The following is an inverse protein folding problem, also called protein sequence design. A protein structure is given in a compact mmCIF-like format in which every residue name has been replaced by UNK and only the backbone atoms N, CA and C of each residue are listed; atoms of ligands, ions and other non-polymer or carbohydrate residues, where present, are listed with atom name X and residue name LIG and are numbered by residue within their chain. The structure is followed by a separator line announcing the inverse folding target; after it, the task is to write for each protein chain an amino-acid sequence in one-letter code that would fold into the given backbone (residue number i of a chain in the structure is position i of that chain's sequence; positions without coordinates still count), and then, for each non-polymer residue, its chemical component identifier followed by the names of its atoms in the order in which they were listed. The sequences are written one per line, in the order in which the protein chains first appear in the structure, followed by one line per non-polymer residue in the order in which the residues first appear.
data_IF_617056181479
#
_entry.id   IF_617056181479
#
_cell.length_a   1.000
_cell.length_b   1.000
_cell.length_c   1.000
_cell.angle_alpha   90.00
_cell.angle_beta   90.00
_cell.angle_gamma   90.00
#
_symmetry.space_group_name_H-M   'P 1'
#
loop_
_entity.id
_entity.type
_entity.pdbx_description
1 polymer ?
#
# COMPACT_ATOMS: atom_id res chain seq x y z
N UNK A 1 -6.13 -31.56 -13.05
CA UNK A 1 -5.53 -30.37 -13.68
C UNK A 1 -5.38 -29.45 -12.59
N UNK A 2 -6.21 -29.23 -12.12
CA UNK A 2 -6.17 -28.11 -10.55
C UNK A 2 -4.85 -28.08 -10.03
N UNK A 3 -4.79 -29.18 -9.49
CA UNK A 3 -3.24 -29.73 -8.92
C UNK A 3 -1.74 -29.62 -9.60
N UNK A 4 -1.75 -30.12 -10.45
CA UNK A 4 -0.65 -29.94 -11.40
C UNK A 4 -0.23 -28.78 -11.75
N UNK A 5 -1.36 -27.73 -11.89
CA UNK A 5 -1.11 -26.23 -12.32
C UNK A 5 -0.64 -25.80 -10.69
N UNK A 6 -1.30 -25.93 -9.65
CA UNK A 6 -0.72 -25.17 -8.30
C UNK A 6 0.92 -25.56 -8.18
N UNK A 7 0.92 -26.66 -8.53
CA UNK A 7 2.42 -27.40 -8.51
C UNK A 7 3.15 -26.72 -9.12
N UNK A 8 3.18 -26.37 -10.22
CA UNK A 8 3.87 -25.90 -12.02
C UNK A 8 3.91 -24.14 -11.09
N UNK A 9 2.73 -23.82 -10.75
CA UNK A 9 3.14 -22.15 -10.09
C UNK A 9 4.00 -22.11 -9.14
N UNK A 10 3.89 -22.93 -7.97
CA UNK A 10 5.02 -23.36 -6.76
C UNK A 10 6.11 -23.39 -7.17
N UNK A 11 6.75 -24.42 -8.08
CA UNK A 11 7.92 -24.85 -8.71
C UNK A 11 8.52 -23.55 -9.41
N UNK A 12 7.81 -22.41 -9.92
CA UNK A 12 8.12 -21.62 -10.72
C UNK A 12 8.84 -20.18 -9.66
N UNK A 13 7.68 -20.30 -8.58
CA UNK A 13 8.17 -19.15 -7.82
C UNK A 13 9.02 -20.00 -6.61
N UNK A 14 8.93 -20.83 -6.52
CA UNK A 14 10.17 -21.69 -5.76
C UNK A 14 11.79 -21.28 -6.93
N UNK A 15 11.58 -21.63 -8.11
CA UNK A 15 13.00 -20.86 -8.54
C UNK A 15 13.03 -19.53 -8.57
N UNK A 16 12.42 -18.77 -8.77
CA UNK A 16 12.33 -17.48 -8.42
C UNK A 16 12.82 -16.69 -7.13
N UNK A 17 12.21 -17.47 -6.11
CA UNK A 17 12.86 -16.88 -4.55
C UNK A 17 14.18 -17.48 -4.76
N UNK A 18 14.88 -18.56 -5.03
CA UNK A 18 16.00 -19.14 -4.83
C UNK A 18 16.97 -17.64 -6.20
N UNK A 19 16.84 -17.35 -7.13
CA UNK A 19 17.02 -16.47 -7.92
C UNK A 19 17.51 -15.04 -7.02
N UNK A 20 16.14 -14.44 -6.46
CA UNK A 20 16.79 -13.27 -5.81
C UNK A 20 17.25 -13.94 -4.57
N UNK A 21 17.52 -14.86 -4.17
CA UNK A 21 18.31 -15.37 -2.86
C UNK A 21 19.78 -15.24 -3.11
N UNK A 22 20.15 -16.01 -4.25
CA UNK A 22 21.32 -15.46 -4.83
C UNK A 22 21.83 -14.15 -5.33
N UNK A 23 20.65 -13.59 -5.33
CA UNK A 23 20.84 -11.72 -6.32
C UNK A 23 21.22 -11.41 -4.84
N UNK A 24 20.41 -11.79 -3.57
CA UNK A 24 20.69 -10.96 -2.20
C UNK A 24 21.74 -11.14 -1.97
N UNK A 25 22.31 -12.65 -1.58
CA UNK A 25 23.55 -13.66 -1.65
C UNK A 25 24.64 -12.92 -1.92
N UNK A 26 24.69 -12.42 -3.01
CA UNK A 26 25.59 -11.81 -4.14
C UNK A 26 25.24 -10.09 -4.24
N UNK A 27 24.73 -9.37 -3.62
CA UNK A 27 24.49 -8.13 -3.50
C UNK A 27 25.43 -8.05 -1.43
N UNK A 28 24.73 -8.80 -0.95
CA UNK A 28 24.94 -9.00 0.60
C UNK A 28 26.75 -9.12 0.43
N UNK A 29 27.74 -9.19 -0.47
CA UNK A 29 29.12 -9.60 -0.67
C UNK A 29 29.62 -8.10 -0.84
N UNK A 30 28.93 -7.15 -0.81
CA UNK A 30 29.44 -6.08 -1.45
C UNK A 30 28.70 -5.00 -0.21
N UNK A 31 27.75 -5.54 0.60
CA UNK A 31 27.63 -4.36 1.52
C UNK A 31 27.85 -3.15 2.21
N UNK A 32 29.63 -3.84 2.56
CA UNK A 32 30.29 -2.36 3.06
C UNK A 32 30.61 -1.55 2.24
N UNK A 33 31.07 -1.85 0.89
CA UNK A 33 30.53 -1.13 -0.25
C UNK A 33 29.77 0.08 -0.60
N UNK A 34 28.70 -0.48 -0.48
CA UNK A 34 27.10 -0.03 -0.32
C UNK A 34 26.89 0.89 0.60
N UNK A 35 27.41 0.90 2.12
CA UNK A 35 27.27 1.38 3.00
C UNK A 35 28.13 2.41 2.86
N UNK A 36 29.23 2.81 2.49
CA UNK A 36 30.08 3.62 2.23
C UNK A 36 29.88 4.46 1.15
N UNK A 37 29.05 4.08 -0.13
CA UNK A 37 28.68 5.24 -1.32
C UNK A 37 27.28 6.04 -0.91
N UNK A 38 26.31 5.35 0.14
CA UNK A 38 24.62 5.73 1.09
C UNK A 38 25.20 6.51 1.68
N UNK A 39 26.54 6.33 2.87
CA UNK A 39 26.81 7.30 3.70
C UNK A 39 27.51 8.70 3.07
N UNK A 40 28.30 8.27 1.82
CA UNK A 40 29.06 9.86 1.42
C UNK A 40 27.38 10.40 0.31
N UNK A 41 26.67 9.52 0.04
CA UNK A 41 25.55 9.80 -0.90
C UNK A 41 24.61 11.06 0.27
N UNK A 42 24.23 10.18 1.32
CA UNK A 42 23.54 11.05 2.60
C UNK A 42 24.49 12.25 2.95
N UNK A 43 26.00 12.54 2.87
CA UNK A 43 26.66 13.54 2.92
C UNK A 43 26.55 14.54 2.32
N UNK A 44 26.26 14.44 0.99
CA UNK A 44 25.95 14.56 -0.53
C UNK A 44 25.13 16.31 -0.16
N UNK A 45 23.85 15.00 0.09
CA UNK A 45 22.04 15.29 0.22
C UNK A 45 22.50 16.47 1.11
N UNK A 46 23.23 16.18 2.40
CA UNK A 46 22.99 17.19 3.75
C UNK A 46 23.67 18.75 3.04
N UNK A 47 24.95 18.37 2.57
CA UNK A 47 25.76 19.55 2.12
C UNK A 47 24.92 20.73 0.97
N UNK A 48 24.52 19.77 0.19
CA UNK A 48 23.27 20.04 -0.88
C UNK A 48 22.19 21.22 -0.18
N UNK A 49 21.79 21.07 1.19
CA UNK A 49 21.10 21.83 1.31
C UNK A 49 21.22 23.10 1.68
N UNK A 50 22.86 23.39 2.19
CA UNK A 50 23.20 24.72 2.82
C UNK A 50 24.29 25.29 1.81
N UNK A 51 25.22 24.57 0.71
CA UNK A 51 25.88 24.75 -0.29
C UNK A 51 25.22 26.02 -1.24
N UNK A 52 25.53 27.13 -1.38
CA UNK A 52 25.11 28.74 -2.09
C UNK A 52 25.59 28.68 -3.32
N UNK A 53 27.44 28.07 -3.07
CA UNK A 53 28.13 28.19 -4.57
C UNK A 53 28.02 27.46 -5.48
N UNK A 54 27.48 27.56 -6.71
CA UNK A 54 26.93 27.37 -7.62
C UNK A 54 27.94 26.21 -8.28
N UNK A 55 29.42 26.66 -8.22
CA UNK A 55 30.34 25.30 -8.69
C UNK A 55 30.42 24.47 -7.69
N UNK A 56 30.63 24.49 -6.83
CA UNK A 56 30.73 23.19 -5.64
C UNK A 56 28.97 22.44 -6.01
N UNK A 57 27.84 23.21 -5.84
CA UNK A 57 26.65 23.07 -6.05
C UNK A 57 27.03 21.32 -7.17
N UNK A 58 27.13 22.02 -8.20
CA UNK A 58 27.46 21.42 -9.63
C UNK A 58 28.16 20.25 -9.17
N UNK A 59 29.11 20.44 -9.23
CA UNK A 59 30.18 18.80 -8.49
C UNK A 59 29.71 17.80 -7.40
N UNK A 60 28.87 18.08 -6.45
CA UNK A 60 27.65 17.54 -5.54
C UNK A 60 26.85 16.80 -6.13
N UNK A 61 26.07 17.69 -7.13
CA UNK A 61 25.56 16.84 -7.35
C UNK A 61 25.32 15.98 -8.77
N UNK A 62 27.06 15.94 -9.23
CA UNK A 62 27.74 15.30 -10.32
C UNK A 62 27.56 14.03 -9.78
N UNK A 63 28.53 14.20 -8.18
CA UNK A 63 28.89 12.89 -7.48
C UNK A 63 27.90 12.04 -7.28
N UNK A 64 26.71 13.10 -6.60
CA UNK A 64 25.18 12.50 -6.10
C UNK A 64 24.97 11.33 -7.18
N UNK A 65 25.02 11.71 -8.55
CA UNK A 65 24.24 11.17 -9.73
C UNK A 65 25.44 9.79 -10.12
N UNK A 66 26.61 9.89 -9.63
CA UNK A 66 27.45 8.54 -9.79
C UNK A 66 27.18 8.02 -8.75
N UNK A 67 27.68 8.20 -7.77
CA UNK A 67 26.61 7.20 -6.56
C UNK A 67 25.68 6.77 -6.47
N UNK A 68 24.35 7.60 -7.16
CA UNK A 68 22.90 7.08 -7.28
C UNK A 68 23.18 5.82 -8.43
N UNK A 69 24.22 5.80 -9.32
CA UNK A 69 23.95 4.88 -10.70
C UNK A 69 24.68 3.49 -10.06
N UNK A 70 25.68 4.03 -9.21
CA UNK A 70 26.29 3.16 -8.86
C UNK A 70 25.62 2.15 -7.17
N UNK A 71 24.95 2.62 -6.62
CA UNK A 71 23.87 2.37 -5.76
C UNK A 71 22.41 1.21 -6.69
N UNK A 72 21.64 2.35 -7.78
CA UNK A 72 20.89 1.58 -8.65
C UNK A 72 21.30 0.16 -9.45
N UNK A 73 22.56 0.14 -9.98
CA UNK A 73 22.92 -0.95 -10.52
C UNK A 73 22.91 -2.27 -9.66
N UNK A 74 23.47 -2.06 -8.17
CA UNK A 74 23.03 -3.39 -7.50
C UNK A 74 21.80 -3.48 -7.51
N UNK A 75 21.29 -2.73 -7.40
CA UNK A 75 19.19 -2.88 -6.75
C UNK A 75 18.79 -2.84 -7.84
N UNK A 76 18.90 -3.25 -9.24
CA UNK A 76 18.32 -3.70 -10.32
C UNK A 76 17.78 -5.65 -9.95
N UNK A 77 17.15 -5.47 -10.08
CA UNK A 77 16.03 -7.04 -10.19
C UNK A 77 15.52 -7.02 -8.64
N UNK A 78 15.88 -6.75 -7.50
CA UNK A 78 15.58 -6.83 -6.17
C UNK A 78 14.91 -5.84 -5.50
N UNK A 79 14.86 -4.64 -5.81
CA UNK A 79 14.04 -3.86 -5.17
C UNK A 79 12.73 -2.83 -5.81
N UNK A 80 11.93 -2.64 -5.34
CA UNK A 80 10.73 -2.38 -6.34
C UNK A 80 10.77 -0.47 -6.02
N UNK A 81 10.74 0.00 -7.57
CA UNK A 81 10.59 1.21 -7.82
C UNK A 81 9.86 2.03 -6.40
N UNK A 82 10.24 2.73 -6.08
CA UNK A 82 8.90 3.14 -4.87
C UNK A 82 8.37 4.76 -5.64
N UNK A 83 8.58 5.31 -7.23
CA UNK A 83 7.96 6.15 -7.86
C UNK A 83 6.31 5.13 -8.18
N UNK A 84 5.28 5.57 -8.05
CA UNK A 84 3.89 5.17 -8.05
C UNK A 84 3.98 5.55 -10.14
N UNK A 85 3.02 4.71 -10.65
CA UNK A 85 3.05 5.28 -11.91
C UNK A 85 1.99 6.00 -11.82
N UNK A 86 1.80 6.61 -12.64
CA UNK A 86 0.44 8.11 -12.77
C UNK A 86 -0.76 7.19 -13.24
N UNK A 87 -0.53 5.74 -13.61
CA UNK A 87 -1.97 5.25 -13.34
C UNK A 87 -2.32 4.47 -12.82
N UNK A 88 -1.37 4.64 -11.29
CA UNK A 88 -2.40 4.00 -10.14
C UNK A 88 -3.94 5.09 -10.17
N UNK A 89 -4.69 4.70 -10.29
CA UNK A 89 -6.10 5.66 -10.02
C UNK A 89 -6.08 6.30 -8.94
N UNK A 90 -6.16 6.99 -8.23
CA UNK A 90 -6.15 7.47 -7.23
C UNK A 90 -7.59 7.27 -7.27
N UNK A 91 -8.33 6.66 -6.58
CA UNK A 91 -9.68 6.00 -5.68
C UNK A 91 -10.06 7.16 -4.87
N UNK A 92 -10.24 8.37 -5.14
CA UNK A 92 -10.69 9.78 -4.39
C UNK A 92 -12.06 8.96 -3.63
N UNK A 93 -11.63 8.43 -2.06
CA UNK A 93 -12.81 7.91 -1.31
C UNK A 93 -14.31 8.97 -1.78
N UNK A 94 -15.09 8.21 -2.81
CA UNK A 94 -16.38 9.22 -2.77
C UNK A 94 -16.86 9.88 -1.76
N UNK A 95 -16.45 11.08 -1.79
CA UNK A 95 -17.09 12.22 -0.82
C UNK A 95 -18.14 11.96 -0.59
N UNK A 96 -18.66 12.31 0.64
CA UNK A 96 -20.34 11.70 1.22
C UNK A 96 -20.57 12.86 0.14
N UNK A 97 -21.82 12.14 -0.39
CA UNK A 97 -22.75 13.19 -1.21
C UNK A 97 -23.34 14.36 -0.06
N UNK A 98 -22.90 15.92 -1.20
CA UNK A 98 -23.59 16.63 -0.62
C UNK A 98 -25.61 16.71 -0.64
N UNK A 99 -25.87 16.57 0.22
CA UNK A 99 -27.84 16.20 0.26
C UNK A 99 -28.05 17.45 -0.38
N UNK A 100 -27.60 18.38 -0.45
CA UNK A 100 -28.30 19.47 -1.15
C UNK A 100 -27.58 19.69 -2.85
N UNK A 101 -26.21 19.47 -3.00
CA UNK A 101 -26.19 19.16 -4.39
C UNK A 101 -27.11 17.99 -5.10
N UNK A 102 -27.29 16.98 -4.59
CA UNK A 102 -27.78 15.48 -4.87
C UNK A 102 -29.47 15.94 -4.51
N UNK A 103 -29.87 16.52 -3.98
CA UNK A 103 -31.47 17.34 -3.68
C UNK A 103 -31.17 18.18 -5.44
N UNK A 104 -30.67 18.82 -5.26
CA UNK A 104 -30.68 20.02 -6.47
C UNK A 104 -30.51 19.22 -7.47
N UNK A 105 -29.60 18.06 -8.58
CA UNK A 105 -29.21 17.54 -9.48
C UNK A 105 -30.65 16.74 -9.74
N UNK A 106 -31.15 16.31 -8.25
CA UNK A 106 -32.32 15.13 -8.38
C UNK A 106 -33.88 15.80 -8.87
N UNK A 107 -33.92 17.17 -8.51
CA UNK A 107 -34.79 18.13 -8.99
C UNK A 107 -34.87 18.41 -10.36
N UNK A 108 -33.87 19.04 -10.81
CA UNK A 108 -33.91 19.41 -11.92
C UNK A 108 -33.28 17.82 -13.14
N UNK A 109 -33.54 17.43 -13.06
CA UNK A 109 -33.74 15.85 -13.53
C UNK A 109 -35.07 15.57 -13.48
N UNK A 110 -35.74 15.38 -12.80
CA UNK A 110 -36.72 15.29 -12.82
C UNK A 110 -37.68 16.10 -13.60
N UNK A 111 -37.75 17.51 -13.27
CA UNK A 111 -38.14 18.65 -14.20
C UNK A 111 -37.70 18.36 -15.75
N UNK A 112 -36.77 18.24 -16.01
CA UNK A 112 -36.10 17.69 -17.31
C UNK A 112 -37.20 16.53 -17.88
N UNK A 113 -37.38 15.63 -16.92
CA UNK A 113 -38.09 14.14 -17.57
C UNK A 113 -39.73 14.93 -17.62
N UNK A 114 -40.04 15.80 -16.92
CA UNK A 114 -41.44 15.84 -16.88
C UNK A 114 -41.33 17.09 -18.30
N UNK A 115 -40.78 17.57 -18.44
CA UNK A 115 -41.11 18.70 -19.46
C UNK A 115 -40.56 18.09 -21.09
N UNK A 116 -39.67 17.26 -20.77
CA UNK A 116 -39.81 16.04 -22.45
C UNK A 116 -40.59 15.47 -21.89
N UNK A 117 -41.60 14.75 -21.17
CA UNK A 117 -42.86 14.24 -21.71
C UNK A 117 -43.73 14.95 -21.94
N UNK A 118 -44.23 16.31 -21.31
CA UNK A 118 -45.08 17.37 -21.48
C UNK A 118 -45.13 17.32 -23.08
N UNK A 119 -44.17 17.83 -23.48
CA UNK A 119 -43.66 18.45 -25.18
C UNK A 119 -43.54 16.98 -25.93
N UNK A 120 -43.21 15.77 -25.41
CA UNK A 120 -43.44 14.71 -26.38
C UNK A 120 -45.03 14.39 -26.35
N UNK A 121 -46.08 14.51 -25.47
CA UNK A 121 -47.08 14.42 -26.15
C UNK A 121 -48.03 15.45 -26.25
N UNK A 122 -47.59 16.99 -26.08
CA UNK A 122 -48.29 17.97 -26.72
C UNK A 122 -48.04 18.07 -28.62
N UNK A 123 -46.54 17.67 -28.86
CA UNK A 123 -45.96 17.43 -30.55
C UNK A 123 -46.88 16.50 -30.63
N UNK A 124 -47.50 15.01 -30.08
CA UNK A 124 -47.85 13.98 -30.49
C UNK A 124 -46.73 13.18 -31.30
N UNK A 125 -45.37 13.35 -30.60
CA UNK A 125 -44.04 13.05 -30.73
C UNK A 125 -44.05 10.94 -30.70
N UNK A 126 -44.05 10.25 -31.58
CA UNK A 126 -43.94 9.16 -31.85
C UNK A 126 -42.46 8.49 -32.09
N UNK A 127 -41.47 8.94 -31.76
CA UNK A 127 -40.13 8.71 -31.89
C UNK A 127 -39.45 7.02 -32.33
N UNK A 128 -40.34 6.07 -31.15
CA UNK A 128 -40.11 5.00 -30.89
C UNK A 128 -40.58 3.86 -32.18
N UNK A 129 -41.97 4.27 -32.30
CA UNK A 129 -43.00 4.18 -33.60
C UNK A 129 -42.23 4.13 -34.67
N UNK A 130 -41.82 5.66 -35.20
CA UNK A 130 -40.74 5.20 -36.04
C UNK A 130 -39.48 4.66 -36.38
N UNK A 131 -38.64 4.26 -35.47
CA UNK A 131 -37.18 3.09 -35.28
C UNK A 131 -38.18 2.09 -34.94
N UNK A 132 -39.02 1.57 -34.43
CA UNK A 132 -39.43 0.00 -34.57
C UNK A 132 -40.19 -0.44 -36.01
N UNK A 133 -40.51 0.10 -36.87
CA UNK A 133 -40.71 -0.38 -38.11
C UNK A 133 -42.73 -1.13 -37.70
N UNK A 134 -42.68 -2.54 -37.95
CA UNK A 134 -43.65 -2.69 -38.68
C UNK A 134 -44.01 -3.40 -36.61
N UNK A 135 -43.82 -2.97 -35.65
CA UNK A 135 -44.26 -3.19 -34.38
C UNK A 135 -44.60 -1.84 -34.05
N UNK A 136 -45.54 -2.00 -33.32
CA UNK A 136 -46.24 -0.71 -32.65
C UNK A 136 -46.69 -0.67 -31.49
N UNK A 137 -46.18 0.36 -30.39
CA UNK A 137 -46.55 0.56 -29.35
C UNK A 137 -47.67 1.03 -29.09
N UNK A 138 -48.43 1.13 -28.37
CA UNK A 138 -50.09 2.42 -28.27
C UNK A 138 -49.08 3.82 -27.99
N UNK A 139 -49.52 4.80 -28.25
CA UNK A 139 -49.58 5.85 -28.73
C UNK A 139 -48.98 6.63 -27.54
N UNK A 140 -49.81 6.82 -26.11
CA UNK A 140 -49.47 7.21 -25.42
C UNK A 140 -48.35 6.14 -24.55
N UNK A 141 -47.71 5.24 -24.63
CA UNK A 141 -46.60 4.91 -24.33
C UNK A 141 -45.62 5.42 -25.33
N UNK A 142 -45.83 5.89 -26.17
CA UNK A 142 -44.50 6.32 -27.27
C UNK A 142 -44.15 7.72 -26.85
N UNK A 143 -45.20 8.52 -26.96
CA UNK A 143 -44.97 9.93 -26.22
C UNK A 143 -44.33 10.04 -24.97
N UNK A 144 -44.90 8.85 -24.11
CA UNK A 144 -43.68 9.16 -22.44
C UNK A 144 -42.78 8.40 -22.93
N UNK A 145 -42.51 7.18 -23.76
CA UNK A 145 -40.83 7.06 -23.78
C UNK A 145 -40.11 7.70 -25.06
N UNK A 146 -40.94 8.30 -25.64
CA UNK A 146 -39.88 10.19 -26.87
C UNK A 146 -39.62 10.79 -25.65
N UNK A 147 -40.35 11.04 -24.56
CA UNK A 147 -40.33 12.23 -23.97
C UNK A 147 -39.33 12.11 -22.66
N UNK A 148 -39.10 10.74 -22.15
CA UNK A 148 -38.51 10.27 -21.50
C UNK A 148 -37.15 10.49 -22.25
N UNK A 149 -36.89 9.72 -22.97
CA UNK A 149 -35.60 10.05 -23.89
C UNK A 149 -35.22 11.41 -24.07
N UNK A 150 -36.04 12.49 -24.48
CA UNK A 150 -36.06 13.78 -24.57
C UNK A 150 -35.38 14.43 -23.13
N UNK A 151 -36.35 14.58 -22.51
CA UNK A 151 -35.89 14.96 -21.14
C UNK A 151 -35.10 14.53 -20.29
N UNK A 152 -34.50 13.22 -20.82
CA UNK A 152 -33.47 12.16 -19.99
C UNK A 152 -32.12 12.36 -20.66
N UNK A 153 -32.04 12.92 -22.10
CA UNK A 153 -30.96 13.47 -22.33
C UNK A 153 -30.00 11.72 -23.22
N UNK A 154 -28.59 11.62 -22.72
CA UNK A 154 -28.01 10.71 -23.51
C UNK A 154 -27.62 9.57 -22.60
N UNK A 155 -27.78 9.86 -21.32
CA UNK A 155 -27.43 9.25 -20.27
C UNK A 155 -28.04 7.70 -19.90
N UNK A 156 -29.57 7.80 -20.15
CA UNK A 156 -30.22 6.48 -19.82
C UNK A 156 -29.58 5.36 -20.87
N UNK A 157 -29.12 6.24 -22.12
CA UNK A 157 -28.42 5.26 -23.59
C UNK A 157 -27.23 4.84 -23.12
N UNK A 158 -26.50 5.91 -22.47
CA UNK A 158 -25.11 5.29 -22.06
C UNK A 158 -25.02 3.94 -20.77
N UNK A 159 -25.85 4.33 -19.98
CA UNK A 159 -25.83 3.00 -19.21
C UNK A 159 -26.60 1.71 -19.65
N UNK A 160 -27.72 2.13 -20.73
CA UNK A 160 -28.14 0.86 -21.70
C UNK A 160 -26.72 0.43 -22.23
N UNK A 161 -25.99 0.78 -23.25
CA UNK A 161 -24.53 0.68 -23.38
C UNK A 161 -23.79 0.23 -22.79
N UNK A 162 -23.63 0.60 -21.15
CA UNK A 162 -22.37 0.01 -20.51
C UNK A 162 -23.53 -1.28 -20.04
N UNK A 163 -24.64 -1.47 -20.03
CA UNK A 163 -24.87 -2.62 -19.60
C UNK A 163 -25.04 -4.09 -20.61
N UNK A 164 -25.37 -3.55 -21.90
CA UNK A 164 -25.09 -4.92 -22.74
C UNK A 164 -23.34 -4.74 -23.02
N UNK A 165 -22.50 -4.05 -22.94
CA UNK A 165 -21.08 -3.71 -23.02
C UNK A 165 -20.31 -5.11 -21.84
N UNK A 166 -21.26 -4.84 -20.45
CA UNK A 166 -20.98 -5.84 -18.95
C UNK A 166 -21.42 -6.87 -19.43
N UNK A 167 -22.58 -6.87 -20.06
CA UNK A 167 -23.01 -8.26 -20.77
C UNK A 167 -22.37 -9.30 -21.45
N UNK A 168 -21.63 -8.31 -22.62
CA UNK A 168 -20.74 -8.97 -23.66
C UNK A 168 -19.65 -9.46 -23.33
N UNK A 169 -18.79 -9.04 -21.66
CA UNK A 169 -17.72 -9.20 -21.24
C UNK A 169 -17.88 -10.74 -20.57
N UNK A 170 -19.30 -10.86 -19.39
CA UNK A 170 -19.90 -11.91 -18.65
C UNK A 170 -20.02 -13.32 -19.52
N UNK A 171 -20.41 -13.06 -21.33
CA UNK A 171 -20.10 -14.52 -21.74
C UNK A 171 -19.17 -14.69 -22.06
N UNK A 172 -18.03 -14.31 -22.15
CA UNK A 172 -16.59 -14.89 -22.22
C UNK A 172 -16.12 -15.37 -20.65
N UNK A 173 -16.42 -15.16 -19.46
CA UNK A 173 -16.02 -15.34 -18.56
C UNK A 173 -16.92 -16.36 -17.32
N UNK A 174 -18.31 -16.54 -18.20
CA UNK A 174 -19.48 -17.31 -17.28
C UNK A 174 -18.63 -19.15 -17.54
N UNK A 175 -18.11 -19.49 -18.51
CA UNK A 175 -17.70 -20.96 -19.26
C UNK A 175 -16.50 -21.73 -17.95
N UNK A 176 -16.53 -20.94 -16.97
CA UNK A 176 -15.51 -21.11 -15.86
C UNK A 176 -15.83 -20.83 -14.54
N UNK A 177 -16.45 -21.88 -13.96
CA UNK A 177 -16.91 -21.89 -12.35
C UNK A 177 -18.45 -22.07 -12.56
N UNK A 178 -18.77 -23.07 -13.17
CA UNK A 178 -20.16 -23.86 -12.12
C UNK A 178 -19.20 -24.78 -11.29
N UNK A 179 -19.74 -25.00 -10.11
CA UNK A 179 -19.40 -26.55 -9.10
C UNK A 179 -18.60 -25.46 -7.63
N UNK A 180 -19.20 -25.28 -6.84
CA UNK A 180 -19.47 -25.89 -5.45
C UNK A 180 -20.00 -24.73 -4.52
N UNK A 181 -20.78 -25.96 -3.93
CA UNK A 181 -21.95 -25.77 -2.74
C UNK A 181 -22.03 -24.36 -2.02
N UNK A 182 -22.94 -23.73 -2.00
CA UNK A 182 -23.65 -22.74 -1.02
C UNK A 182 -23.37 -23.76 0.64
N UNK A 183 -22.05 -23.78 1.24
CA UNK A 183 -22.32 -23.61 2.64
C UNK A 183 -22.21 -22.79 3.36
N UNK A 184 -23.70 -22.61 3.86
CA UNK A 184 -23.89 -20.97 4.84
C UNK A 184 -23.17 -20.58 6.20
N UNK A 185 -21.88 -19.83 6.40
CA UNK A 185 -21.45 -19.78 6.80
C UNK A 185 -21.61 -18.26 7.49
N UNK A 186 -22.71 -18.52 8.57
CA UNK A 186 -22.51 -17.65 9.37
C UNK A 186 -21.77 -16.06 9.80
N UNK A 187 -21.93 -15.07 9.72
CA UNK A 187 -21.12 -13.91 9.93
C UNK A 187 -20.64 -14.36 11.69
N UNK A 188 -18.98 -14.02 12.30
CA UNK A 188 -18.63 -14.75 13.21
C UNK A 188 -19.28 -13.67 14.42
N UNK A 189 -19.40 -13.96 15.22
CA UNK A 189 -20.08 -13.60 16.52
C UNK A 189 -19.07 -12.40 16.98
N UNK A 190 -20.15 -11.11 17.19
CA UNK A 190 -18.96 -10.36 17.37
C UNK A 190 -18.65 -10.05 18.70
N UNK A 191 -17.00 -10.03 18.59
CA UNK A 191 -16.51 -10.32 19.84
C UNK A 191 -16.88 -9.29 20.87
N UNK A 192 -16.18 -9.89 22.22
CA UNK A 192 -16.89 -9.13 23.42
C UNK A 192 -15.83 -8.04 23.47
N UNK A 193 -16.82 -6.63 23.91
CA UNK A 193 -16.38 -5.67 24.24
C UNK A 193 -14.80 -5.50 24.50
N UNK A 194 -13.87 -5.43 23.98
CA UNK A 194 -12.63 -4.99 24.38
C UNK A 194 -12.69 -2.94 24.69
N UNK A 195 -12.36 -2.60 25.84
CA UNK A 195 -12.01 -1.37 26.28
C UNK A 195 -11.67 -0.71 25.25
N UNK A 196 -12.37 0.65 24.78
CA UNK A 196 -11.74 1.04 23.76
C UNK A 196 -10.29 1.80 23.64
N UNK A 197 -9.58 1.55 23.33
CA UNK A 197 -8.08 2.17 23.35
C UNK A 197 -7.85 3.41 22.47
N UNK A 198 -7.69 4.52 23.62
CA UNK A 198 -7.85 5.68 23.63
C UNK A 198 -6.66 6.35 23.29
N UNK A 199 -6.50 7.35 22.77
CA UNK A 199 -5.78 8.74 22.29
C UNK A 199 -4.52 8.92 23.86
N UNK A 200 -5.18 9.26 25.07
CA UNK A 200 -4.66 8.74 26.09
C UNK A 200 -3.63 7.60 26.52
N UNK A 201 -4.49 6.42 26.43
CA UNK A 201 -3.40 5.10 26.52
C UNK A 201 -2.47 5.08 25.58
N UNK A 202 -2.79 5.38 24.61
CA UNK A 202 -1.34 5.43 23.49
C UNK A 202 -0.57 6.79 24.04
N UNK A 203 -0.22 7.88 24.19
CA UNK A 203 0.37 8.89 24.60
C UNK A 203 0.99 8.11 25.67
N UNK A 204 0.29 7.96 26.94
CA UNK A 204 0.57 7.08 28.61
C UNK A 204 1.61 5.87 28.09
N UNK A 205 2.05 5.27 26.77
CA UNK A 205 2.41 4.20 26.88
C UNK A 205 2.04 2.94 26.89
N UNK A 206 0.49 2.78 27.02
CA UNK A 206 -0.07 1.50 27.49
C UNK A 206 0.11 0.61 26.45
N UNK A 207 0.86 -0.54 26.30
CA UNK A 207 0.55 -1.60 25.56
C UNK A 207 -0.44 -2.09 24.58
N UNK A 208 -1.06 -1.49 23.38
CA UNK A 208 -2.61 -2.23 22.69
C UNK A 208 -1.79 -3.17 21.89
N UNK A 209 -2.47 -4.04 21.85
CA UNK A 209 -2.69 -5.21 21.31
C UNK A 209 -2.12 -4.39 19.45
N UNK A 210 -1.29 -5.47 19.17
CA UNK A 210 -0.86 -4.80 17.63
C UNK A 210 -1.88 -6.30 16.67
N UNK A 211 -2.41 -6.18 15.94
CA UNK A 211 -3.04 -7.20 15.10
C UNK A 211 -1.93 -7.91 14.30
N UNK A 212 -1.88 -9.58 14.43
CA UNK A 212 -0.81 -9.76 13.86
C UNK A 212 -1.68 -11.30 13.78
N UNK A 213 -1.61 -12.03 12.04
CA UNK A 213 -1.89 -13.05 11.82
C UNK A 213 -0.94 -13.77 10.58
N UNK A 214 0.38 -13.33 10.11
CA UNK A 214 0.74 -13.52 9.09
C UNK A 214 0.82 -12.43 7.76
N UNK A 215 -0.18 -11.90 7.93
CA UNK A 215 -0.54 -11.17 6.60
C UNK A 215 -0.87 -11.33 5.45
N UNK A 216 0.10 -10.93 4.61
CA UNK A 216 -1.16 -11.16 3.25
C UNK A 216 -0.76 -12.51 2.79
N UNK A 217 -1.71 -13.17 1.92
CA UNK A 217 -1.54 -14.36 0.96
C UNK A 217 -0.42 -15.36 1.68
N UNK A 218 -0.64 -15.54 3.26
CA UNK A 218 0.16 -16.15 4.20
C UNK A 218 1.08 -17.53 3.64
N UNK A 219 -0.13 -18.32 2.62
CA UNK A 219 0.29 -19.70 1.92
C UNK A 219 1.18 -19.35 0.47
N UNK A 220 1.17 -18.45 0.34
CA UNK A 220 2.52 -18.23 -0.93
C UNK A 220 3.71 -18.22 -0.33
N UNK A 221 3.81 -17.85 1.14
CA UNK A 221 5.34 -17.55 1.56
C UNK A 221 5.60 -19.14 2.02
N UNK A 222 5.00 -20.25 2.10
CA UNK A 222 5.02 -21.50 2.92
C UNK A 222 6.63 -21.31 2.50
N UNK A 223 7.00 -21.86 1.55
CA UNK A 223 7.99 -22.45 0.96
C UNK A 223 9.35 -21.46 0.40
N UNK A 224 8.62 -20.40 0.63
CA UNK A 224 9.88 -19.10 0.17
C UNK A 224 10.43 -18.69 1.01
N UNK A 225 11.00 -17.65 0.76
CA UNK A 225 11.86 -16.21 1.55
C UNK A 225 11.99 -16.54 2.97
N UNK A 226 12.31 -17.83 3.57
CA UNK A 226 12.26 -18.43 5.09
C UNK A 226 13.52 -17.54 5.03
N UNK A 227 13.52 -16.77 7.13
CA UNK A 227 15.01 -16.49 7.67
C UNK A 227 15.41 -17.51 7.76
N UNK A 228 16.78 -17.03 7.85
CA UNK A 228 18.09 -18.39 8.36
C UNK A 228 18.32 -17.90 9.57
N UNK A 229 18.09 -17.10 10.38
CA UNK A 229 18.25 -16.70 11.49
C UNK A 229 17.34 -15.33 11.76
N UNK A 230 17.66 -14.80 12.99
CA UNK A 230 16.92 -13.77 13.68
C UNK A 230 17.33 -12.47 12.99
N UNK A 231 16.46 -11.58 12.45
CA UNK A 231 16.41 -10.48 12.22
C UNK A 231 17.22 -9.41 12.92
N UNK A 232 18.09 -8.66 12.63
CA UNK A 232 19.04 -7.66 13.22
C UNK A 232 19.03 -6.25 12.78
N UNK A 233 17.98 -6.27 11.90
CA UNK A 233 17.49 -5.04 11.26
C UNK A 233 15.83 -4.29 11.19
N UNK A 234 16.01 -3.28 11.06
CA UNK A 234 14.58 -2.27 10.81
C UNK A 234 15.29 -1.61 9.86
N UNK A 235 14.42 -1.81 8.56
CA UNK A 235 14.51 -0.49 8.02
C UNK A 235 12.41 0.12 8.00
N UNK A 236 12.71 1.41 7.69
CA UNK A 236 11.93 2.38 8.09
C UNK A 236 11.61 3.03 6.26
N UNK A 237 10.49 3.25 5.99
CA UNK A 237 9.79 3.22 4.18
C UNK A 237 8.96 4.58 4.73
N UNK A 238 8.87 4.75 3.42
CA UNK A 238 6.87 5.24 3.03
C UNK A 238 6.49 4.63 1.44
N UNK A 239 5.60 4.66 1.63
CA UNK A 239 4.49 3.99 0.79
C UNK A 239 5.21 4.69 -0.86
N UNK A 240 5.58 5.93 -0.57
CA UNK A 240 5.56 6.99 -2.12
C UNK A 240 3.88 7.07 -2.99
N UNK A 241 3.00 6.82 -1.80
CA UNK A 241 1.43 6.75 -2.43
C UNK A 241 0.85 7.60 -1.67
N UNK A 242 -0.43 7.83 -1.83
CA UNK A 242 -1.48 8.75 -1.65
C UNK A 242 -1.00 8.11 0.34
N UNK A 243 -1.56 9.42 0.87
CA UNK A 243 -1.76 9.56 2.28
C UNK A 243 -3.42 8.77 2.78
N UNK A 244 -4.36 9.05 1.53
CA UNK A 244 -5.39 8.56 1.38
C UNK A 244 -5.60 6.94 1.00
N UNK A 245 -4.39 6.14 0.55
CA UNK A 245 -4.57 5.01 -0.04
C UNK A 245 -4.70 3.53 1.15
N UNK A 246 -5.82 3.18 0.82
CA UNK A 246 -6.23 1.61 1.18
C UNK A 246 -5.07 0.69 1.88
N UNK A 247 -4.96 -0.29 2.88
CA UNK A 247 -4.03 -0.90 2.77
C UNK A 247 -4.90 -1.93 1.55
N UNK A 248 -5.51 -2.48 0.86
CA UNK A 248 -6.06 -3.04 -0.11
C UNK A 248 -5.30 -2.28 -1.39
N UNK A 249 -5.01 -0.91 -1.55
CA UNK A 249 -4.25 -0.24 -2.26
C UNK A 249 -3.02 -0.26 -2.31
N UNK A 250 -2.87 -0.55 -1.20
CA UNK A 250 -0.75 -0.82 -1.24
C UNK A 250 -0.56 -2.23 -1.79
N UNK A 251 -1.46 -3.15 -1.22
CA UNK A 251 -1.55 -4.57 -1.92
C UNK A 251 -1.59 -4.62 -2.82
N UNK A 252 -2.14 -4.03 -3.31
CA UNK A 252 -2.45 -4.40 -5.33
C UNK A 252 -1.02 -3.38 -6.03
N UNK A 253 -0.75 -2.93 -5.67
CA UNK A 253 0.22 -1.77 -6.21
C UNK A 253 1.71 -2.66 -5.88
N UNK A 254 1.64 -3.18 -4.60
CA UNK A 254 2.74 -4.08 -4.56
C UNK A 254 3.22 -5.56 -5.10
N UNK A 255 1.68 -6.41 -5.09
CA UNK A 255 1.80 -7.57 -5.81
C UNK A 255 1.41 -7.41 -7.39
N UNK A 256 1.09 -6.23 -7.86
CA UNK A 256 0.56 -6.18 -9.42
C UNK A 256 2.27 -5.76 -10.10
N UNK A 257 3.23 -5.49 -9.10
CA UNK A 257 4.81 -5.19 -9.70
C UNK A 257 5.26 -6.86 -10.04
N UNK A 258 5.92 -6.79 -11.30
CA UNK A 258 6.98 -7.77 -11.86
C UNK A 258 8.59 -7.15 -11.94
N UNK A 259 9.03 -8.47 -11.69
CA UNK A 259 10.77 -7.88 -11.73
C UNK A 259 10.91 -7.61 -13.43
N UNK A 260 12.45 -7.18 -13.26
CA UNK A 260 12.80 -6.92 -15.15
C UNK A 260 12.57 -8.32 -15.71
N UNK A 261 12.62 -9.28 -14.87
CA UNK A 261 12.93 -10.69 -15.26
C UNK A 261 10.90 -11.13 -16.06
N UNK A 262 10.21 -9.95 -15.76
CA UNK A 262 8.96 -10.48 -15.80
C UNK A 262 7.84 -11.18 -14.60
N UNK A 263 8.85 -11.28 -13.66
CA UNK A 263 8.04 -12.05 -12.69
C UNK A 263 6.95 -11.02 -11.58
N UNK A 264 5.95 -11.82 -10.98
CA UNK A 264 5.42 -11.07 -10.07
C UNK A 264 5.99 -10.67 -8.88
N UNK A 265 5.89 -10.06 -8.04
CA UNK A 265 6.46 -9.96 -6.53
C UNK A 265 5.42 -10.31 -5.91
N UNK A 266 6.10 -11.21 -5.01
CA UNK A 266 5.10 -12.18 -3.84
C UNK A 266 5.48 -11.77 -2.56
N UNK A 267 6.29 -10.59 -2.39
CA UNK A 267 6.76 -10.02 -1.52
C UNK A 267 6.67 -8.70 -1.01
N UNK A 268 6.49 -7.65 0.00
CA UNK A 268 7.00 -6.39 0.00
C UNK A 268 7.37 -6.25 1.42
N UNK A 269 7.15 -4.90 2.28
CA UNK A 269 7.30 -4.60 3.56
C UNK A 269 6.81 -5.33 4.57
N UNK A 270 6.96 -5.83 5.76
CA UNK A 270 6.57 -6.70 6.74
C UNK A 270 5.75 -6.62 7.22
N UNK A 271 5.57 -5.20 7.46
CA UNK A 271 4.06 -3.98 8.15
C UNK A 271 4.01 -3.06 7.33
N UNK A 272 2.48 -2.15 6.94
CA UNK A 272 2.30 -1.06 6.92
C UNK A 272 1.34 -0.33 7.81
N UNK A 273 2.04 0.65 8.34
CA UNK A 273 1.28 1.27 8.96
C UNK A 273 0.41 2.34 7.87
N UNK A 274 -0.71 2.95 8.14
CA UNK A 274 -1.95 3.36 7.58
C UNK A 274 -1.90 4.77 8.14
N UNK A 275 -2.61 6.29 7.74
CA UNK A 275 -2.53 7.26 8.13
C UNK A 275 -3.59 7.66 9.13
N UNK A 276 -4.09 6.91 9.73
CA UNK A 276 -5.19 6.57 11.16
C UNK A 276 -4.71 6.15 11.82
N UNK A 277 -3.19 5.00 11.81
CA UNK A 277 -2.93 4.78 12.59
C UNK A 277 -2.85 2.98 12.71
N UNK A 278 -3.68 2.89 11.90
CA UNK A 278 -4.17 0.94 12.00
C UNK A 278 -2.66 0.29 11.52
N UNK A 279 -2.46 -0.63 11.74
CA UNK A 279 -1.25 -1.22 11.95
C UNK A 279 -1.56 -2.56 10.93
N UNK A 280 -0.98 -2.80 9.94
CA UNK A 280 -1.15 -3.94 9.07
C UNK A 280 -0.13 -4.92 8.54
N UNK A 281 0.06 -6.21 9.11
CA UNK A 281 0.82 -7.49 8.62
C UNK A 281 0.83 -7.75 7.08
N UNK A 282 1.81 -7.45 6.32
CA UNK A 282 1.75 -7.80 4.71
C UNK A 282 2.47 -8.87 4.61
N UNK A 283 3.96 -9.27 4.85
CA UNK A 283 5.03 -10.27 4.91
C UNK A 283 4.54 -10.64 6.09
N UNK A 284 4.71 -12.16 6.00
CA UNK A 284 4.87 -13.41 7.87
C UNK A 284 6.28 -12.35 8.06
N UNK A 285 6.45 -12.17 9.50
CA UNK A 285 7.68 -11.82 9.77
C UNK A 285 8.83 -13.06 10.03
N UNK A 286 8.10 -14.69 9.84
CA UNK A 286 9.60 -16.03 9.80
C UNK A 286 9.88 -15.43 8.29
N UNK A 287 9.55 -14.87 7.74
CA UNK A 287 9.98 -14.74 6.05
C UNK A 287 10.42 -12.67 6.09
N UNK A 288 11.53 -12.61 5.11
CA UNK A 288 12.08 -11.99 4.31
C UNK A 288 11.53 -11.11 3.27
N UNK A 289 11.53 -9.60 3.59
CA UNK A 289 10.20 -8.92 2.53
C UNK A 289 11.08 -8.60 1.76
N UNK A 290 11.26 -8.27 0.08
CA UNK A 290 11.50 -7.38 -0.69
C UNK A 290 11.38 -5.73 -0.86
N UNK A 291 12.27 -5.41 -0.15
CA UNK A 291 12.04 -3.98 0.50
C UNK A 291 13.60 -3.09 0.65
N UNK A 292 14.72 -3.84 0.66
CA UNK A 292 15.94 -3.29 0.94
C UNK A 292 17.13 -4.11 0.33
N UNK A 293 17.64 -4.20 -1.28
CA UNK A 293 18.37 -5.00 -1.76
C UNK A 293 19.72 -5.54 -1.00
N UNK A 294 20.15 -6.50 -0.39
CA UNK A 294 21.52 -6.88 0.17
C UNK A 294 21.19 -7.03 1.57
N UNK A 295 20.04 -6.30 2.22
CA UNK A 295 19.86 -6.26 3.46
C UNK A 295 18.50 -6.98 3.93
N UNK A 296 17.29 -7.42 3.03
CA UNK A 296 15.89 -8.00 3.14
C UNK A 296 16.24 -9.13 4.32
N UNK A 297 17.00 -10.35 3.44
CA UNK A 297 17.34 -11.50 4.71
C UNK A 297 17.83 -11.62 6.13
N UNK A 298 18.39 -10.24 6.84
CA UNK A 298 18.66 -9.66 8.03
C UNK A 298 17.65 -8.47 8.10
N UNK A 299 16.46 -8.16 7.89
CA UNK A 299 15.84 -6.57 8.37
C UNK A 299 14.39 -7.06 7.94
N UNK A 300 13.79 -6.23 9.10
CA UNK A 300 12.03 -6.54 8.77
C UNK A 300 11.80 -4.90 8.24
N UNK A 301 11.16 -4.91 7.11
CA UNK A 301 10.73 -3.65 6.07
C UNK A 301 9.18 -3.09 7.30
N UNK A 302 9.52 -2.10 7.40
CA UNK A 302 8.23 -1.14 8.16
C UNK A 302 7.86 0.28 7.46
N UNK A 303 6.49 -0.48 6.56
CA UNK A 303 6.46 1.49 5.12
C UNK A 303 5.07 2.46 6.10
N UNK A 304 5.03 3.40 6.57
CA UNK A 304 4.73 4.36 6.51
C UNK A 304 3.70 4.39 5.35
N UNK A 305 2.66 4.86 5.05
CA UNK A 305 1.45 4.72 4.11
C UNK A 305 1.17 6.23 3.66
N UNK A 306 1.93 6.86 2.71
CA UNK A 306 2.19 8.12 1.99
C UNK A 306 3.39 8.65 1.36
N UNK A 307 3.46 9.62 1.12
CA UNK A 307 4.47 10.71 0.26
C UNK A 307 4.85 11.98 1.09
N UNK A 308 6.15 11.52 1.28
CA UNK A 308 7.06 12.78 2.87
C UNK A 308 8.15 13.22 2.00
N UNK A 309 8.39 12.80 0.83
CA UNK A 309 9.16 13.76 0.21
C UNK A 309 8.55 15.05 -0.48
N UNK A 310 9.53 15.95 0.39
CA UNK A 310 9.12 17.20 0.07
C UNK A 310 9.79 18.36 -0.61
N UNK A 311 11.26 17.67 -1.08
CA UNK A 311 12.53 18.45 -1.90
C UNK A 311 11.87 18.51 -3.37
N UNK A 312 11.28 19.54 -3.84
CA UNK A 312 10.68 19.92 -5.34
C UNK A 312 11.90 19.25 -6.38
N UNK A 313 13.32 18.94 -5.92
CA UNK A 313 13.57 18.56 -6.65
C UNK A 313 14.02 17.19 -7.14
N UNK A 314 13.38 16.23 -6.12
CA UNK A 314 12.69 14.60 -6.25
C UNK A 314 11.70 14.59 -7.16
N UNK A 315 12.07 14.12 -7.92
CA UNK A 315 10.72 13.35 -8.92
C UNK A 315 9.70 13.23 -8.04
N UNK A 316 8.46 13.24 -8.47
CA UNK A 316 7.18 12.46 -8.01
C UNK A 316 7.17 13.39 -6.21
N UNK A 317 8.19 13.91 -5.61
CA UNK A 317 7.89 14.49 -4.50
C UNK A 317 6.61 14.83 -4.14
N UNK A 318 6.12 14.93 -3.09
CA UNK A 318 4.94 15.63 -2.25
C UNK A 318 4.97 17.07 -1.66
N UNK A 319 5.91 18.24 -2.43
CA UNK A 319 6.40 19.63 -1.79
C UNK A 319 4.79 20.33 -1.84
N UNK A 320 4.08 19.94 -2.73
CA UNK A 320 2.65 20.25 -3.13
C UNK A 320 1.24 20.52 -2.14
N UNK A 321 1.64 18.53 -1.50
CA UNK A 321 0.78 18.09 -0.87
C UNK A 321 -0.37 17.21 -1.80
N UNK A 322 0.09 17.82 -2.93
CA UNK A 322 -0.78 16.95 -4.08
C UNK A 322 -0.80 14.71 -3.57
N UNK A 323 -0.14 14.04 -3.01
CA UNK A 323 -0.54 12.73 -2.61
C UNK A 323 -0.86 12.91 -0.99
N UNK A 324 -1.33 14.30 -0.60
CA UNK A 324 -1.98 13.86 0.78
C UNK A 324 -1.11 14.26 1.39
N UNK A 325 -0.88 13.90 3.06
CA UNK A 325 0.02 14.83 4.44
C UNK A 325 1.19 14.61 3.92
N UNK A 326 2.42 15.75 4.06
CA UNK A 326 3.48 15.63 3.67
C UNK A 326 4.28 14.90 4.76
N UNK A 327 4.18 14.81 5.62
CA UNK A 327 4.10 14.11 6.84
C UNK A 327 3.75 13.23 7.64
N UNK A 328 4.13 11.98 8.15
CA UNK A 328 3.34 10.89 8.72
C UNK A 328 2.41 11.68 9.76
N UNK A 329 1.17 11.20 10.64
CA UNK A 329 0.68 11.82 11.41
C UNK A 329 1.05 11.19 12.26
N UNK A 330 0.73 11.87 13.80
CA UNK A 330 1.30 11.44 15.33
C UNK A 330 0.53 9.90 15.35
N UNK A 331 -0.29 9.53 15.34
CA UNK A 331 -0.74 8.11 15.34
C UNK A 331 -0.17 7.21 14.97
N UNK A 332 -0.67 7.65 12.83
CA UNK A 332 0.79 6.17 12.43
C UNK A 332 2.31 7.05 12.81
N UNK A 333 3.21 7.70 13.50
CA UNK A 333 4.41 7.61 13.84
C UNK A 333 4.22 6.77 15.27
N UNK A 334 3.15 6.64 16.17
CA UNK A 334 3.50 6.35 17.54
C UNK A 334 2.85 4.92 17.27
N UNK A 335 2.50 4.54 16.24
CA UNK A 335 1.78 3.15 15.70
C UNK A 335 3.14 2.69 15.29
N UNK A 336 3.46 3.49 14.27
CA UNK A 336 4.61 2.39 13.94
C UNK A 336 6.36 2.13 14.83
N UNK A 337 5.64 3.20 16.03
CA UNK A 337 6.85 3.03 16.76
C UNK A 337 6.73 1.93 17.58
N UNK A 338 4.96 1.38 17.96
CA UNK A 338 5.12 0.37 18.66
C UNK A 338 5.46 -0.52 18.19
N UNK A 339 5.34 -0.93 17.26
CA UNK A 339 5.59 -2.25 16.37
C UNK A 339 6.84 -2.61 15.88
N UNK A 340 8.23 -1.74 15.92
CA UNK A 340 9.62 -1.43 16.20
C UNK A 340 9.87 -1.89 17.81
N UNK A 341 8.93 -1.10 18.74
CA UNK A 341 9.52 -1.63 20.21
C UNK A 341 8.94 -2.92 20.22
N UNK A 342 8.09 -3.30 19.63
CA UNK A 342 7.50 -4.82 19.90
C UNK A 342 8.49 -6.08 19.22
N UNK A 343 9.08 -5.48 17.83
CA UNK A 343 10.17 -6.20 17.32
C UNK A 343 11.42 -6.24 18.03
N UNK A 344 11.84 -5.28 19.13
CA UNK A 344 13.29 -5.15 19.41
C UNK A 344 13.37 -6.17 20.59
N UNK A 345 11.97 -6.04 21.57
CA UNK A 345 11.41 -7.60 22.13
C UNK A 345 11.48 -8.93 21.60
N UNK A 346 11.32 -9.07 20.38
CA UNK A 346 11.05 -10.30 20.03
C UNK A 346 11.97 -10.74 19.63
N UNK A 347 12.98 -9.87 18.63
CA UNK A 347 14.78 -9.65 18.49
C UNK A 347 15.38 -8.97 19.01
N UNK A 348 16.40 -9.92 19.99
CA UNK A 348 17.47 -9.08 20.82
C UNK A 348 18.37 -8.31 20.06
N UNK A 349 18.71 -8.82 19.00
CA UNK A 349 19.62 -8.06 18.25
C UNK A 349 19.35 -6.68 17.18
N UNK A 350 18.29 -6.61 17.35
CA UNK A 350 17.29 -4.94 16.67
C UNK A 350 17.26 -4.05 18.48
N UNK A 351 18.98 -3.08 18.22
CA UNK A 351 19.16 -2.69 19.90
C UNK A 351 18.32 -1.56 19.94
N UNK A 352 17.20 -0.69 20.41
CA UNK A 352 16.91 0.55 20.48
C UNK A 352 17.93 1.74 20.68
N UNK A 353 19.23 1.00 21.36
CA UNK A 353 20.46 2.03 21.82
C UNK A 353 20.91 2.25 20.89
N UNK A 354 21.33 1.42 20.04
CA UNK A 354 22.17 1.68 18.59
C UNK A 354 21.55 1.56 17.49
N UNK A 355 19.95 2.81 17.60
CA UNK A 355 19.19 2.77 16.40
C UNK A 355 19.55 3.18 14.92
N UNK A 356 20.66 3.86 15.09
CA UNK A 356 21.51 4.27 13.93
C UNK A 356 22.00 3.43 13.15
N UNK A 357 22.04 2.52 14.03
CA UNK A 357 22.52 1.03 13.16
C UNK A 357 21.80 0.22 13.13
N UNK A 358 20.82 -0.15 13.77
CA UNK A 358 19.85 -1.26 14.08
C UNK A 358 18.18 -0.94 13.65
N UNK A 359 17.94 0.36 13.37
CA UNK A 359 16.45 0.88 12.67
C UNK A 359 16.95 2.29 12.03
N UNK A 360 17.20 1.74 10.87
CA UNK A 360 17.80 2.42 9.93
C UNK A 360 16.65 3.29 9.00
N UNK A 361 16.33 4.06 8.37
CA UNK A 361 15.65 4.90 7.36
C UNK A 361 16.18 3.94 6.12
N UNK A 362 15.26 3.91 4.98
CA UNK A 362 15.67 3.36 3.57
C UNK A 362 16.87 3.46 3.38
N UNK A 363 16.92 5.20 2.98
CA UNK A 363 18.03 6.05 2.10
C UNK A 363 19.76 5.93 3.04
N UNK A 364 19.75 5.02 4.23
CA UNK A 364 20.96 4.66 4.63
C UNK A 364 21.60 4.06 3.72
N UNK A 365 21.08 2.82 3.34
CA UNK A 365 21.51 1.54 2.41
C UNK A 365 21.01 1.97 0.75
N UNK A 366 20.32 2.68 0.57
CA UNK A 366 19.93 2.96 -0.05
C UNK A 366 19.86 3.92 -1.59
N UNK A 367 19.75 4.20 -2.56
CA UNK A 367 20.40 5.33 -3.79
C UNK A 367 18.82 5.96 -4.10
N UNK A 368 18.05 5.41 -2.99
CA UNK A 368 16.63 6.39 -3.00
C UNK A 368 16.65 7.14 -1.77
N UNK A 369 15.46 8.19 -1.84
CA UNK A 369 14.96 9.51 -0.62
C UNK A 369 14.36 8.68 0.04
N UNK A 370 13.49 7.68 0.27
CA UNK A 370 12.85 7.07 0.89
C UNK A 370 13.42 6.75 2.22
N UNK A 371 12.39 7.69 3.59
CA UNK A 371 11.15 7.64 3.77
C UNK A 371 10.93 9.07 3.60
N UNK A 372 11.88 9.66 3.03
CA UNK A 372 11.13 10.66 2.44
C UNK A 372 11.85 12.26 3.01
N UNK A 373 12.10 13.12 2.68
CA UNK A 373 13.28 14.45 3.56
C UNK A 373 12.51 15.09 4.60
N UNK A 374 10.93 14.61 4.42
CA UNK A 374 9.96 15.23 5.38
C UNK A 374 9.79 14.42 6.45
N UNK A 375 9.99 12.81 6.58
CA UNK A 375 10.26 11.70 7.63
C UNK A 375 10.82 12.40 8.79
N UNK A 376 9.77 12.08 10.41
CA UNK A 376 10.17 12.82 11.41
C UNK A 376 11.56 11.59 12.60
N UNK A 377 12.64 11.57 11.81
CA UNK A 377 13.97 10.51 12.74
C UNK A 377 13.99 10.77 13.95
N UNK A 378 14.43 12.04 14.47
CA UNK A 378 14.44 12.39 15.57
C UNK A 378 12.94 11.91 16.86
N UNK A 379 12.09 12.21 16.03
CA UNK A 379 11.06 11.88 17.31
C UNK A 379 10.04 10.50 16.65
N UNK A 380 10.64 9.59 15.90
CA UNK A 380 10.16 8.19 15.48
C UNK A 380 11.39 7.67 16.65
N UNK A 381 12.62 8.06 16.51
CA UNK A 381 13.22 7.20 17.46
C UNK A 381 13.36 7.51 18.99
N UNK A 382 12.80 8.85 19.38
CA UNK A 382 12.28 9.18 20.77
C UNK A 382 10.72 8.19 21.06
N UNK A 383 9.79 8.17 20.14
CA UNK A 383 9.06 7.39 20.20
C UNK A 383 9.28 5.81 20.17
N UNK A 384 9.88 5.21 19.69
CA UNK A 384 10.71 3.47 19.89
C UNK A 384 11.15 3.28 20.96
N UNK A 385 12.36 4.59 21.38
CA UNK A 385 12.69 4.29 22.92
C UNK A 385 11.42 4.55 24.23
N UNK A 386 10.86 5.36 24.04
CA UNK A 386 9.64 5.60 24.70
C UNK A 386 8.64 4.03 25.03
N UNK A 387 8.33 3.71 24.46
CA UNK A 387 7.51 2.57 23.97
C UNK A 387 8.34 1.46 24.61
N UNK A 388 9.31 1.26 24.40
CA UNK A 388 10.30 0.18 24.53
C UNK A 388 10.61 0.25 26.18
N UNK A 389 11.11 1.62 26.73
CA UNK A 389 11.70 2.01 28.30
C UNK A 389 10.24 1.39 29.09
N UNK A 390 8.63 1.94 28.85
CA UNK A 390 7.57 1.63 29.19
C UNK A 390 7.10 0.51 29.44
N UNK A 391 7.07 -0.33 27.99
CA UNK A 391 6.97 -1.75 27.91
C UNK A 391 8.07 -2.79 29.09
N UNK A 392 9.30 -2.66 28.99
CA UNK A 392 10.51 -3.24 29.74
C UNK A 392 9.70 -2.87 31.91
N UNK A 393 9.30 -1.52 31.71
CA UNK A 393 9.35 -1.91 33.33
C UNK A 393 7.62 -1.82 33.82
N UNK A 394 6.58 -2.87 32.45
CA UNK A 394 5.33 -3.72 33.08
C UNK A 394 5.49 -5.14 33.13
N UNK A 395 5.46 -5.36 33.95
CA UNK A 395 5.37 -6.77 33.80
C UNK A 395 4.33 -7.25 33.24
N UNK A 396 2.99 -6.79 33.75
CA UNK A 396 1.87 -6.98 32.22
C UNK A 396 1.86 -7.55 31.21
N UNK A 397 2.99 -6.18 30.78
CA UNK A 397 2.86 -5.90 29.03
C UNK A 397 4.43 -6.59 28.77
N UNK A 398 5.17 -7.52 29.90
CA UNK A 398 6.31 -8.08 28.88
C UNK A 398 5.20 -9.56 29.13
N UNK A 399 4.67 -10.08 30.07
CA UNK A 399 3.77 -11.33 30.02
C UNK A 399 3.16 -11.13 28.50
N UNK A 400 2.36 -10.14 27.86
CA UNK A 400 1.28 -10.11 26.81
C UNK A 400 2.71 -10.29 25.47
N UNK A 401 3.88 -9.70 25.73
CA UNK A 401 4.61 -9.85 24.59
C UNK A 401 5.30 -11.17 24.69
N UNK A 402 5.48 -11.95 25.54
CA UNK A 402 5.66 -13.22 25.90
C UNK A 402 4.69 -13.87 25.20
N UNK A 403 3.08 -14.05 25.31
CA UNK A 403 2.12 -14.39 24.98
C UNK A 403 2.26 -14.05 23.26
N UNK A 404 2.96 -12.90 22.73
CA UNK A 404 3.13 -12.54 21.38
C UNK A 404 3.92 -13.69 20.57
N UNK A 405 4.69 -13.63 21.39
CA UNK A 405 6.25 -14.34 21.31
C UNK A 405 5.64 -16.18 20.39
N UNK A 406 4.69 -16.67 20.37
CA UNK A 406 3.91 -17.80 20.32
C UNK A 406 2.88 -17.81 19.29
N UNK A 407 2.60 -16.77 18.63
CA UNK A 407 1.90 -16.44 17.36
C UNK A 407 2.27 -17.13 16.61
N UNK A 408 1.62 -17.81 15.44
CA UNK A 408 2.51 -18.26 14.15
C UNK A 408 3.08 -17.53 13.62
N UNK A 409 3.71 -17.77 12.50
CA UNK A 409 4.52 -17.09 11.63
C UNK A 409 5.17 -16.09 12.17
N UNK A 410 6.12 -16.18 13.35
CA UNK A 410 7.42 -15.32 13.84
C UNK A 410 8.27 -16.41 13.34
N UNK A 411 9.67 -15.66 13.43
CA UNK A 411 10.78 -16.21 13.14
C UNK A 411 10.91 -16.94 14.84
N UNK A 412 11.19 -18.04 15.15
CA UNK A 412 11.66 -18.37 16.43
C UNK A 412 13.06 -19.81 16.09
N UNK A 413 14.03 -18.87 16.69
CA UNK A 413 15.42 -19.91 16.83
C UNK A 413 14.72 -21.24 17.43
N UNK A 414 15.11 -22.23 17.02
CA UNK A 414 14.78 -23.93 17.41
C UNK A 414 15.30 -23.79 18.78
#
# INVERSE_FOLDING_TARGET
DTANQVLKDNDTRAQQAATLEQHDDAVAAKMSTREQQSDELNKIRERLRTETNDAERAKLLERSGDLRRALQQDEAQGEWDERVPPSAVVVEAATQPDEQEMLRTFVLQVLGLAVGILLATFAKLELFNAFLGAQHIPSPLDHLLSGLLIGGGSAPVHTLIRFISDRKTTVEAADILSEEDDEQKAPPPVAAATAAVTAEDVAAGAYIDIPYEGGVDVKVLEGVHRRKADPDLVVFHHTAMSSTSTFEDVVKVITHRTSDGGQPWITGYNCVILSDGSIHAFCRWDRYGNHAVGYNQRSLGISFNGNFETNPAVPYSNADGRYGAIRPTDVQLRAGARVVALWSFLYPKIDVADFKKTIIPHRQISSKACPGSNFPYAEFEDLVKFYRKTWEASPDTLQRIEAFRHKPYLFTTP
#
